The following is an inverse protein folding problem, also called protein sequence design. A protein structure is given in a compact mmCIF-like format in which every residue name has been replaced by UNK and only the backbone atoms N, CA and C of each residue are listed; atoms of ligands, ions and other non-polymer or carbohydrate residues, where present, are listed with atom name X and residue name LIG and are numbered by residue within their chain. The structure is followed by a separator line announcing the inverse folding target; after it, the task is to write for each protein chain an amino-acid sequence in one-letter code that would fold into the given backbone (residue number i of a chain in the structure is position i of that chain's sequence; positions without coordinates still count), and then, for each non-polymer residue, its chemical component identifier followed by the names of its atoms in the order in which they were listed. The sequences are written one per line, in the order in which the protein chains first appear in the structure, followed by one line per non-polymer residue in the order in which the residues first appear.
data_IF_908364879329
#
_entry.id   IF_908364879329
#
_cell.length_a   1.000
_cell.length_b   1.000
_cell.length_c   1.000
_cell.angle_alpha   90.00
_cell.angle_beta   90.00
_cell.angle_gamma   90.00
#
_symmetry.space_group_name_H-M   'P 1'
#
loop_
_entity.id
_entity.type
_entity.pdbx_description
1 polymer ?
#
# COMPACT_ATOMS: atom_id res chain seq x y z
N UNK A 1 61.18 71.30 -18.16
CA UNK A 1 61.45 69.84 -18.65
C UNK A 1 61.02 68.55 -18.05
N UNK A 2 60.43 67.19 -18.27
CA UNK A 2 59.57 65.69 -17.76
C UNK A 2 58.25 66.23 -17.50
N UNK A 3 58.03 65.59 -18.02
CA UNK A 3 56.50 65.47 -18.17
C UNK A 3 55.99 63.98 -17.34
N UNK A 4 55.11 64.37 -16.88
CA UNK A 4 54.23 62.97 -16.44
C UNK A 4 53.27 62.71 -17.11
N UNK A 5 53.26 61.11 -17.65
CA UNK A 5 52.41 60.43 -18.57
C UNK A 5 51.13 59.79 -17.67
N UNK A 6 49.63 60.10 -17.74
CA UNK A 6 48.25 60.01 -17.99
C UNK A 6 48.64 58.36 -18.90
N UNK A 7 48.43 57.11 -17.96
CA UNK A 7 47.67 56.39 -18.42
C UNK A 7 46.14 56.02 -17.59
N UNK A 8 45.54 56.01 -18.67
CA UNK A 8 43.63 55.82 -18.73
C UNK A 8 43.15 54.87 -18.96
N UNK A 9 43.02 53.54 -17.82
CA UNK A 9 42.56 52.60 -18.12
C UNK A 9 41.23 52.50 -17.97
N UNK A 10 40.82 51.64 -19.96
CA UNK A 10 39.34 51.79 -20.47
C UNK A 10 38.92 50.39 -19.80
N UNK A 11 38.13 50.20 -18.77
CA UNK A 11 37.64 49.15 -18.73
C UNK A 11 36.45 48.75 -19.81
N UNK A 12 36.29 47.82 -20.57
CA UNK A 12 35.33 46.92 -21.11
C UNK A 12 34.57 46.04 -20.87
N UNK A 13 33.46 46.47 -20.30
CA UNK A 13 31.96 45.70 -20.08
C UNK A 13 31.68 45.04 -20.48
N UNK A 14 31.87 43.78 -20.95
CA UNK A 14 31.17 42.34 -21.72
C UNK A 14 29.85 42.48 -20.58
N UNK A 15 28.39 42.70 -21.09
CA UNK A 15 26.97 42.48 -21.05
C UNK A 15 26.65 40.70 -21.32
N UNK A 16 26.50 40.11 -20.54
CA UNK A 16 26.67 38.46 -21.13
C UNK A 16 24.67 38.58 -20.27
N UNK A 17 23.85 38.00 -21.25
CA UNK A 17 22.48 38.25 -21.12
C UNK A 17 22.09 37.14 -20.04
N UNK A 18 21.39 37.15 -18.97
CA UNK A 18 21.17 36.33 -17.90
C UNK A 18 20.11 36.20 -18.25
N UNK A 19 20.01 34.32 -18.83
CA UNK A 19 18.95 34.03 -18.88
C UNK A 19 18.15 33.18 -18.06
N UNK A 20 17.07 34.49 -17.07
CA UNK A 20 16.07 33.87 -16.37
C UNK A 20 15.00 32.65 -16.75
N UNK A 21 15.58 31.47 -16.13
CA UNK A 21 15.20 30.32 -16.36
C UNK A 21 14.21 30.05 -14.90
N UNK A 22 13.11 30.65 -15.89
CA UNK A 22 11.77 30.39 -14.88
C UNK A 22 11.83 29.36 -13.86
N UNK A 23 12.08 28.72 -12.76
CA UNK A 23 12.34 27.77 -12.41
C UNK A 23 10.56 27.33 -11.89
N UNK A 24 10.04 26.32 -13.01
CA UNK A 24 8.28 25.94 -12.81
C UNK A 24 8.77 25.27 -11.32
N UNK A 25 8.03 25.80 -10.52
CA UNK A 25 7.43 24.91 -9.38
C UNK A 25 6.51 24.29 -9.53
N UNK A 26 6.63 22.78 -9.54
CA UNK A 26 5.54 21.96 -9.83
C UNK A 26 4.65 22.14 -9.01
N UNK A 27 3.31 21.86 -9.54
CA UNK A 27 1.88 21.85 -8.61
C UNK A 27 2.18 20.66 -7.80
N UNK A 28 1.72 20.60 -6.38
CA UNK A 28 1.70 19.29 -5.66
C UNK A 28 0.37 18.67 -5.75
N UNK A 29 -0.23 17.62 -5.52
CA UNK A 29 -1.31 16.98 -5.57
C UNK A 29 -0.84 15.80 -4.75
N UNK A 30 -1.80 16.61 -3.28
CA UNK A 30 -1.54 15.52 -2.13
C UNK A 30 -2.84 14.94 -1.92
N UNK A 31 -2.49 13.16 -1.72
CA UNK A 31 -3.42 12.33 -1.67
C UNK A 31 -3.57 11.88 -0.42
N UNK A 32 -4.48 12.46 0.63
CA UNK A 32 -5.03 12.05 1.57
C UNK A 32 -5.81 11.00 2.33
N UNK A 33 -5.17 10.24 3.10
CA UNK A 33 -6.82 9.31 3.57
C UNK A 33 -5.91 8.07 4.45
N UNK A 34 -6.17 7.13 4.42
CA UNK A 34 -5.87 5.89 4.76
C UNK A 34 -4.15 5.66 4.63
N UNK A 35 -4.04 4.85 5.04
CA UNK A 35 -2.76 4.34 6.00
C UNK A 35 -2.18 3.01 4.93
N UNK A 36 -3.33 1.87 4.71
CA UNK A 36 -3.05 0.54 3.79
C UNK A 36 -3.06 1.40 2.30
N UNK A 37 -2.24 0.34 2.34
CA UNK A 37 -1.54 0.37 0.55
C UNK A 37 -0.71 1.72 0.48
N UNK A 38 -0.91 2.51 1.28
CA UNK A 38 0.67 3.48 1.15
C UNK A 38 1.78 3.56 0.84
N UNK A 39 2.67 2.63 0.50
CA UNK A 39 3.62 1.83 -0.24
C UNK A 39 3.19 1.43 -1.76
N UNK A 40 2.02 1.30 -2.10
CA UNK A 40 1.37 0.96 -3.51
C UNK A 40 1.25 2.54 -3.90
N UNK A 41 0.28 3.45 -3.20
CA UNK A 41 0.33 4.91 -3.98
C UNK A 41 1.41 5.58 -3.83
N UNK A 42 2.34 5.32 -3.37
CA UNK A 42 3.76 6.09 -3.26
C UNK A 42 4.60 5.54 -4.52
N UNK A 43 4.24 4.25 -4.87
CA UNK A 43 4.68 3.64 -5.73
C UNK A 43 4.35 4.18 -6.81
N UNK A 44 2.91 4.45 -7.05
CA UNK A 44 2.28 5.13 -8.35
C UNK A 44 2.69 6.48 -8.27
N UNK A 45 2.89 7.51 -7.41
CA UNK A 45 3.63 8.52 -7.07
C UNK A 45 4.62 8.58 -7.57
N UNK A 46 5.44 7.78 -6.89
CA UNK A 46 7.16 7.96 -7.79
C UNK A 46 7.43 7.75 -9.21
N UNK A 47 6.10 6.48 -9.47
CA UNK A 47 6.61 6.57 -11.18
C UNK A 47 5.75 7.71 -11.91
N UNK A 48 4.58 8.30 -11.78
CA UNK A 48 4.06 9.39 -11.97
C UNK A 48 5.01 10.48 -11.95
N UNK A 49 5.87 11.14 -11.03
CA UNK A 49 6.26 12.35 -10.87
C UNK A 49 7.98 12.06 -11.92
N UNK A 50 8.16 11.22 -11.99
CA UNK A 50 9.46 10.65 -12.72
C UNK A 50 9.28 10.90 -14.47
N UNK A 51 8.22 11.07 -14.40
CA UNK A 51 7.20 11.22 -16.11
C UNK A 51 6.84 12.63 -15.90
N UNK A 52 6.90 13.28 -14.99
CA UNK A 52 5.83 15.16 -14.84
C UNK A 52 6.69 15.52 -14.30
N UNK A 53 7.44 16.43 -15.11
CA UNK A 53 8.61 17.49 -14.64
C UNK A 53 7.23 18.73 -14.22
N UNK A 54 6.41 18.68 -14.25
CA UNK A 54 4.97 20.36 -14.16
C UNK A 54 4.65 19.77 -12.37
N UNK A 55 4.30 18.77 -12.05
CA UNK A 55 3.58 17.94 -11.04
C UNK A 55 4.12 16.88 -10.38
N UNK A 56 3.77 17.27 -8.86
CA UNK A 56 4.36 16.30 -8.11
C UNK A 56 2.95 15.30 -7.53
N UNK A 57 3.06 14.31 -6.95
CA UNK A 57 1.58 13.89 -6.53
C UNK A 57 2.93 13.12 -5.17
N UNK A 58 2.15 13.97 -4.05
CA UNK A 58 2.24 13.02 -2.60
C UNK A 58 1.59 12.49 -1.75
N UNK A 59 2.00 11.60 -0.65
CA UNK A 59 1.18 10.51 -0.26
C UNK A 59 1.23 11.00 1.56
N UNK A 60 0.27 11.84 1.61
CA UNK A 60 0.84 12.48 3.19
C UNK A 60 0.10 11.60 4.03
N UNK A 61 0.86 11.41 5.65
CA UNK A 61 0.57 10.90 6.76
C UNK A 61 -0.76 10.21 6.67
N UNK A 62 -0.88 9.40 7.18
CA UNK A 62 -2.41 8.80 7.73
C UNK A 62 -3.22 9.64 8.05
N UNK A 63 -4.41 9.64 7.98
CA UNK A 63 -5.76 10.17 8.29
C UNK A 63 -6.73 9.41 8.72
N UNK A 64 -6.29 7.84 7.87
CA UNK A 64 -7.49 6.80 8.02
C UNK A 64 -8.39 7.41 7.05
N UNK A 65 -9.08 6.01 6.70
CA UNK A 65 -10.45 6.49 5.25
C UNK A 65 -10.99 7.47 5.78
N UNK A 66 -11.84 7.71 6.69
CA UNK A 66 -13.13 8.28 7.42
C UNK A 66 -12.14 9.76 7.21
N UNK A 67 -11.36 9.83 7.90
CA UNK A 67 -10.48 11.24 7.67
C UNK A 67 -10.45 11.25 6.19
N UNK A 68 -9.96 10.55 5.02
CA UNK A 68 -9.85 10.92 4.05
C UNK A 68 -11.27 11.41 3.11
N UNK A 69 -11.97 10.74 3.43
CA UNK A 69 -13.25 10.80 2.41
C UNK A 69 -14.22 11.89 3.50
N UNK A 70 -13.83 12.20 4.80
CA UNK A 70 -14.23 14.20 5.04
C UNK A 70 -13.39 15.00 4.17
N UNK A 71 -12.27 14.90 4.62
CA UNK A 71 -11.79 16.23 3.83
C UNK A 71 -11.75 16.59 2.44
N UNK A 72 -11.97 15.19 2.16
CA UNK A 72 -12.37 15.54 0.28
C UNK A 72 -13.75 15.98 0.20
N UNK A 73 -14.68 15.24 1.12
CA UNK A 73 -16.60 15.92 0.96
C UNK A 73 -16.61 16.94 1.34
N UNK A 74 -15.69 17.61 2.39
CA UNK A 74 -15.93 18.74 2.78
C UNK A 74 -15.32 19.70 2.23
N UNK A 75 -14.44 19.33 1.03
CA UNK A 75 -13.76 20.24 0.52
C UNK A 75 -12.69 20.88 0.82
N UNK A 76 -11.96 20.50 1.94
CA UNK A 76 -10.41 20.67 2.56
C UNK A 76 -9.18 20.05 1.96
N UNK A 77 -9.36 19.14 0.95
CA UNK A 77 -8.61 18.51 0.05
C UNK A 77 -9.39 17.88 -1.48
N UNK A 78 -8.45 18.25 -2.09
CA UNK A 78 -8.93 18.18 -3.77
C UNK A 78 -9.30 16.42 -4.19
N UNK A 79 -8.31 15.67 -3.29
CA UNK A 79 -8.26 14.18 -3.74
C UNK A 79 -7.91 13.35 -2.38
N UNK A 80 -8.43 12.45 -2.48
CA UNK A 80 -7.89 11.87 -1.18
C UNK A 80 -7.85 10.07 -1.30
N UNK A 81 -7.35 9.32 -1.00
CA UNK A 81 -6.99 7.39 -0.47
C UNK A 81 -8.43 6.84 0.69
N UNK A 82 -8.76 5.61 -0.22
CA UNK A 82 -9.42 4.80 1.39
C UNK A 82 -9.19 3.42 1.05
N UNK A 83 -9.13 2.63 1.88
CA UNK A 83 -8.74 1.45 1.69
C UNK A 83 -10.18 0.17 1.95
N UNK A 84 -11.33 0.87 1.76
CA UNK A 84 -13.38 0.52 1.77
C UNK A 84 -13.86 1.23 0.98
N UNK A 85 -15.00 0.76 1.07
CA UNK A 85 -16.31 1.20 0.17
C UNK A 85 -16.67 2.45 0.46
N UNK A 86 -16.89 3.47 -0.17
CA UNK A 86 -18.16 5.12 0.74
C UNK A 86 -18.95 4.10 1.28
N UNK A 87 -19.46 4.24 2.82
CA UNK A 87 -20.34 3.91 3.87
C UNK A 87 -21.91 4.99 3.19
N UNK A 88 -23.13 4.05 3.36
CA UNK A 88 -24.47 4.80 3.15
C UNK A 88 -24.82 6.57 3.75
N UNK A 89 -24.05 6.75 5.14
CA UNK A 89 -24.31 8.08 5.98
C UNK A 89 -23.10 8.67 5.24
N UNK A 90 -22.26 8.20 4.45
CA UNK A 90 -21.13 9.38 3.53
C UNK A 90 -21.49 9.39 2.26
N UNK A 91 -22.29 9.02 1.13
CA UNK A 91 -22.89 9.37 0.17
C UNK A 91 -23.35 10.60 0.14
N UNK A 92 -23.51 11.57 0.62
CA UNK A 92 -23.86 12.28 0.88
C UNK A 92 -23.05 13.63 0.17
N UNK A 93 -21.81 13.28 0.44
CA UNK A 93 -20.50 13.63 0.22
C UNK A 93 -20.18 13.60 -1.35
N UNK A 94 -21.38 12.80 -2.49
CA UNK A 94 -21.53 12.96 -3.83
C UNK A 94 -19.74 12.43 -4.27
N UNK A 95 -18.80 11.45 -3.69
CA UNK A 95 -17.45 11.26 -4.27
C UNK A 95 -17.70 10.41 -4.84
N UNK A 96 -16.85 10.61 -6.06
CA UNK A 96 -16.66 9.79 -7.29
C UNK A 96 -15.30 8.97 -6.26
N UNK A 97 -15.75 7.22 -6.63
CA UNK A 97 -14.80 5.94 -5.58
C UNK A 97 -14.38 5.65 -6.90
N UNK A 98 -13.06 5.65 -7.32
CA UNK A 98 -12.43 5.10 -7.98
C UNK A 98 -11.08 3.71 -7.48
N UNK A 99 -11.23 2.67 -7.48
CA UNK A 99 -10.53 1.46 -7.36
C UNK A 99 -9.14 1.71 -8.32
N UNK A 100 -7.84 1.79 -7.53
CA UNK A 100 -6.86 1.47 -8.83
C UNK A 100 -6.03 0.46 -8.23
N UNK A 101 -6.27 -0.32 -7.04
CA UNK A 101 -5.20 -1.68 -6.67
C UNK A 101 -6.03 -2.37 -5.75
N UNK A 102 -5.73 -3.54 -5.94
CA UNK A 102 -6.18 -4.97 -5.09
C UNK A 102 -5.15 -4.65 -3.83
N UNK A 103 -5.42 -4.88 -2.60
CA UNK A 103 -4.14 -5.00 -1.95
C UNK A 103 -3.94 -6.92 -1.17
N UNK A 104 -3.73 -7.97 -1.53
CA UNK A 104 -3.57 -8.93 -1.02
C UNK A 104 -3.30 -9.26 0.32
N UNK A 105 -3.86 -10.00 0.43
CA UNK A 105 -3.75 -10.27 2.39
C UNK A 105 -3.31 -11.97 2.09
N UNK A 106 -2.35 -11.84 2.46
CA UNK A 106 -1.13 -13.14 2.53
C UNK A 106 -1.06 -13.98 3.86
N UNK A 107 -1.19 -14.94 4.25
CA UNK A 107 -0.65 -15.70 4.88
C UNK A 107 0.96 -16.15 4.60
N UNK A 108 1.76 -16.28 6.01
CA UNK A 108 3.14 -16.57 6.02
C UNK A 108 3.22 -17.03 7.17
N UNK A 109 4.45 -17.30 7.22
CA UNK A 109 5.24 -18.26 8.03
C UNK A 109 6.90 -17.44 8.22
N UNK A 110 7.44 -18.22 9.60
CA UNK A 110 8.34 -18.16 9.90
C UNK A 110 9.31 -18.67 8.84
N UNK A 111 10.83 -18.15 8.58
CA UNK A 111 11.69 -18.94 7.45
C UNK A 111 12.36 -20.94 7.73
N UNK A 112 11.98 -20.60 9.42
CA UNK A 112 11.82 -22.07 9.74
C UNK A 112 10.64 -23.33 9.20
N UNK A 113 9.84 -22.65 8.79
CA UNK A 113 8.76 -23.46 8.27
C UNK A 113 8.88 -23.46 6.83
N UNK A 114 9.22 -25.31 6.46
CA UNK A 114 9.23 -25.38 5.09
C UNK A 114 8.08 -26.01 4.24
N UNK A 115 6.49 -25.90 5.13
CA UNK A 115 5.32 -26.33 4.17
C UNK A 115 5.66 -24.45 2.94
N UNK A 116 5.14 -24.59 1.86
CA UNK A 116 4.77 -23.95 1.08
C UNK A 116 3.69 -23.16 0.25
N UNK A 117 2.42 -24.15 1.12
CA UNK A 117 1.47 -24.69 0.27
C UNK A 117 0.56 -24.90 1.39
N UNK A 118 -0.68 -24.42 1.41
CA UNK A 118 -1.82 -25.13 2.43
C UNK A 118 -3.18 -25.23 1.63
N UNK A 119 -3.97 -25.95 1.77
CA UNK A 119 -5.70 -25.72 1.48
C UNK A 119 -5.77 -24.57 2.14
N UNK A 120 -7.09 -24.31 1.71
CA UNK A 120 -8.51 -23.52 2.35
C UNK A 120 -8.52 -24.13 3.68
N UNK A 121 -8.83 -25.50 3.48
CA UNK A 121 -9.22 -26.79 4.46
C UNK A 121 -8.07 -26.43 6.02
N UNK A 122 -6.76 -26.69 5.47
CA UNK A 122 -5.92 -26.77 6.21
C UNK A 122 -5.65 -25.36 7.00
N UNK A 123 -5.84 -23.94 6.51
CA UNK A 123 -5.92 -22.80 6.97
C UNK A 123 -6.73 -22.98 8.29
N UNK A 124 -7.95 -23.42 7.70
CA UNK A 124 -9.14 -23.52 8.73
C UNK A 124 -8.82 -24.37 10.12
N UNK A 125 -8.22 -26.12 9.41
CA UNK A 125 -8.04 -26.51 10.71
C UNK A 125 -6.92 -26.06 11.38
N UNK A 126 -5.82 -25.39 10.86
CA UNK A 126 -4.68 -24.63 11.93
C UNK A 126 -5.15 -23.92 12.63
N UNK A 127 -6.00 -22.66 12.23
CA UNK A 127 -6.72 -21.77 13.08
C UNK A 127 -7.63 -22.14 14.20
N UNK A 128 -8.47 -23.07 14.24
CA UNK A 128 -9.16 -23.58 15.06
C UNK A 128 -8.28 -24.11 15.94
N UNK A 129 -7.23 -24.72 15.79
CA UNK A 129 -6.36 -25.75 16.45
C UNK A 129 -6.85 -27.12 15.95
N UNK A 130 -7.26 -27.73 15.08
CA UNK A 130 -7.47 -28.95 14.81
C UNK A 130 -6.48 -29.57 14.53
N UNK A 131 -5.39 -28.86 13.56
CA UNK A 131 -4.46 -29.33 13.50
C UNK A 131 -3.42 -28.04 13.96
N UNK A 132 -2.18 -28.62 15.10
CA UNK A 132 -1.18 -28.07 15.87
C UNK A 132 0.25 -28.08 15.59
N UNK A 133 0.38 -29.51 14.76
CA UNK A 133 2.09 -29.37 14.30
C UNK A 133 1.96 -28.97 12.60
N UNK A 134 3.26 -29.01 12.54
CA UNK A 134 3.89 -29.02 11.03
C UNK A 134 3.67 -29.76 10.24
N UNK A 135 3.87 -31.58 10.81
CA UNK A 135 3.57 -32.91 10.19
C UNK A 135 2.71 -33.16 9.64
N UNK A 136 1.50 -32.83 10.06
CA UNK A 136 -0.18 -32.65 9.90
C UNK A 136 -0.06 -32.48 8.17
N UNK A 137 0.70 -31.36 7.97
CA UNK A 137 0.57 -30.59 6.65
C UNK A 137 1.46 -30.90 5.49
N UNK A 138 2.12 -31.71 5.72
CA UNK A 138 3.88 -32.14 5.12
C UNK A 138 4.79 -31.50 5.54
N UNK A 139 4.80 -30.79 6.56
CA UNK A 139 6.29 -30.46 7.12
C UNK A 139 7.21 -30.90 8.05
N UNK A 140 7.92 -30.73 9.11
CA UNK A 140 9.03 -31.05 9.87
C UNK A 140 7.61 -31.41 11.08
N UNK A 141 7.92 -32.36 12.13
CA UNK A 141 7.84 -32.73 13.03
C UNK A 141 7.87 -31.46 14.22
N UNK A 142 7.28 -30.13 14.43
CA UNK A 142 7.51 -29.16 15.10
C UNK A 142 5.87 -28.66 15.62
N UNK A 143 6.10 -28.12 16.83
CA UNK A 143 4.53 -27.31 17.72
C UNK A 143 4.37 -26.63 16.62
N UNK A 144 2.87 -26.15 16.15
CA UNK A 144 2.53 -25.44 15.09
C UNK A 144 2.23 -23.73 15.85
N UNK A 145 2.30 -22.45 15.62
CA UNK A 145 2.37 -21.57 16.52
C UNK A 145 1.28 -20.46 15.58
N UNK A 146 0.21 -20.46 16.37
CA UNK A 146 -0.72 -19.51 15.43
C UNK A 146 -0.29 -18.05 16.16
N UNK A 147 -0.35 -17.21 15.32
CA UNK A 147 -0.23 -15.72 15.39
C UNK A 147 -1.59 -15.23 15.01
N UNK A 148 -2.18 -14.30 15.27
CA UNK A 148 -4.18 -13.45 14.71
C UNK A 148 -3.73 -12.51 15.17
N UNK A 149 -4.84 -11.75 14.38
CA UNK A 149 -4.94 -10.26 14.88
C UNK A 149 -6.30 -9.68 15.80
N UNK A 150 -6.32 -8.47 16.14
CA UNK A 150 -7.38 -7.97 16.95
C UNK A 150 -8.47 -8.13 16.00
N UNK A 151 -9.71 -7.99 16.92
CA UNK A 151 -10.61 -8.31 16.19
C UNK A 151 -11.10 -7.15 14.96
N UNK A 152 -10.64 -5.79 15.44
CA UNK A 152 -10.83 -4.87 14.34
C UNK A 152 -10.07 -4.64 13.22
N UNK A 153 -9.20 -5.59 12.88
CA UNK A 153 -8.48 -5.42 11.98
C UNK A 153 -8.96 -5.65 10.50
N UNK A 154 -8.08 -5.07 9.83
CA UNK A 154 -8.98 -5.13 8.12
C UNK A 154 -8.59 -6.37 7.23
N UNK A 155 -7.52 -7.09 8.16
CA UNK A 155 -7.13 -8.55 7.07
C UNK A 155 -7.95 -9.43 7.53
N UNK A 156 -8.20 -9.38 8.86
CA UNK A 156 -8.87 -10.66 9.63
C UNK A 156 -10.18 -10.34 8.31
N UNK A 157 -11.13 -9.10 8.71
CA UNK A 157 -12.48 -8.66 8.24
C UNK A 157 -12.27 -9.02 6.83
N UNK A 158 -11.29 -8.85 5.87
CA UNK A 158 -11.15 -9.46 4.53
C UNK A 158 -11.30 -11.28 4.34
N UNK A 159 -10.29 -11.37 5.46
CA UNK A 159 -10.63 -13.13 5.30
C UNK A 159 -11.96 -13.61 5.86
N UNK A 160 -12.67 -13.07 6.93
CA UNK A 160 -14.31 -13.16 7.05
C UNK A 160 -14.83 -12.97 6.33
N UNK A 161 -14.88 -12.31 5.41
CA UNK A 161 -15.93 -11.99 4.41
C UNK A 161 -15.55 -12.82 3.20
N UNK A 162 -14.36 -13.55 2.46
CA UNK A 162 -13.57 -13.72 1.22
C UNK A 162 -12.83 -15.33 1.33
N UNK A 163 -12.51 -15.13 2.65
CA UNK A 163 -11.80 -16.76 2.74
C UNK A 163 -12.42 -18.10 3.26
N UNK A 164 -12.75 -18.56 2.37
CA UNK A 164 -13.84 -20.19 2.56
C UNK A 164 -13.40 -21.08 4.20
N UNK A 165 -14.79 -20.86 4.79
CA UNK A 165 -14.59 -21.31 5.85
C UNK A 165 -14.32 -21.16 7.16
N UNK A 166 -13.36 -19.57 6.95
CA UNK A 166 -12.74 -18.95 7.86
C UNK A 166 -13.32 -18.33 8.99
N UNK A 167 -15.05 -17.49 8.53
CA UNK A 167 -15.70 -17.36 9.49
C UNK A 167 -16.55 -18.09 10.38
N UNK A 168 -16.16 -19.39 9.84
CA UNK A 168 -16.95 -20.58 10.36
C UNK A 168 -16.21 -21.55 11.80
N UNK A 169 -15.17 -21.12 11.34
CA UNK A 169 -14.41 -21.26 12.81
C UNK A 169 -14.47 -20.76 13.82
N UNK A 170 -14.38 -21.15 15.33
CA UNK A 170 -13.69 -20.66 16.44
C UNK A 170 -12.21 -20.36 16.39
N UNK A 171 -11.54 -19.53 16.82
CA UNK A 171 -10.38 -19.28 16.70
C UNK A 171 -9.32 -19.76 17.87
N UNK A 172 -8.68 -20.35 18.18
CA UNK A 172 -7.56 -21.31 18.63
C UNK A 172 -7.55 -20.51 19.82
N UNK A 173 -7.67 -20.76 21.17
CA UNK A 173 -7.49 -19.68 22.36
C UNK A 173 -5.51 -19.50 23.03
N UNK A 174 -5.34 -20.57 21.91
CA UNK A 174 -3.68 -20.96 21.82
C UNK A 174 -3.11 -20.21 21.58
N UNK A 175 -3.45 -19.15 20.36
CA UNK A 175 -2.84 -18.26 19.31
C UNK A 175 -2.39 -17.04 19.77
N UNK A 176 -1.44 -16.25 19.82
CA UNK A 176 -0.97 -14.95 19.90
C UNK A 176 -1.53 -14.10 19.48
N UNK A 177 -2.06 -12.77 19.69
CA UNK A 177 -2.96 -11.70 19.43
C UNK A 177 -1.81 -10.79 19.10
N UNK A 178 -1.61 -10.26 17.96
CA UNK A 178 -0.89 -8.73 17.31
C UNK A 178 -2.06 -7.66 16.64
N UNK A 179 -1.59 -6.52 17.27
CA UNK A 179 -2.22 -5.55 17.13
C UNK A 179 -2.14 -4.53 16.14
N UNK A 180 -0.93 -4.76 15.65
CA UNK A 180 -0.09 -3.53 14.63
C UNK A 180 0.87 -4.90 13.39
N UNK A 181 0.01 -4.53 12.23
CA UNK A 181 1.25 -5.31 11.29
C UNK A 181 2.20 -4.83 11.24
N UNK A 182 3.42 -4.35 11.63
CA UNK A 182 4.75 -4.33 11.67
C UNK A 182 5.41 -5.31 13.28
N UNK A 183 4.04 -5.00 14.41
CA UNK A 183 4.29 -5.94 15.43
C UNK A 183 4.25 -7.67 14.62
N UNK A 184 3.14 -7.74 14.05
CA UNK A 184 2.70 -9.13 13.71
C UNK A 184 4.18 -9.82 12.60
N UNK A 185 4.41 -9.32 11.78
CA UNK A 185 5.24 -9.36 10.97
C UNK A 185 6.89 -9.65 11.74
N UNK A 186 7.19 -8.76 12.52
CA UNK A 186 8.10 -8.96 13.49
C UNK A 186 8.12 -9.93 14.18
N UNK A 187 7.00 -10.51 14.54
CA UNK A 187 6.68 -11.94 15.63
C UNK A 187 7.11 -12.76 14.60
N UNK A 188 6.45 -13.18 13.88
CA UNK A 188 6.92 -14.33 13.05
C UNK A 188 7.65 -14.04 12.50
N UNK A 189 8.48 -13.16 12.23
CA UNK A 189 10.08 -13.26 11.69
C UNK A 189 11.10 -13.96 12.54
N UNK A 190 10.14 -13.74 14.07
CA UNK A 190 11.54 -13.48 15.21
C UNK A 190 11.45 -15.24 15.76
N UNK A 191 9.98 -15.16 15.75
CA UNK A 191 9.32 -16.53 16.16
C UNK A 191 9.35 -17.94 15.37
N UNK A 192 9.90 -19.16 15.58
CA UNK A 192 9.93 -20.50 14.85
C UNK A 192 8.79 -20.93 14.76
N UNK A 193 8.59 -21.41 13.49
CA UNK A 193 7.33 -22.36 13.69
C UNK A 193 6.14 -22.12 13.92
N UNK A 194 5.82 -20.27 13.35
CA UNK A 194 4.78 -19.65 13.45
C UNK A 194 4.38 -19.58 11.72
N UNK A 195 3.02 -19.10 12.29
CA UNK A 195 1.78 -18.53 10.70
C UNK A 195 1.38 -17.79 11.42
N UNK A 196 0.86 -16.40 10.84
CA UNK A 196 -0.10 -16.01 10.47
C UNK A 196 -0.79 -14.90 9.41
N UNK A 197 -1.28 -14.60 9.40
CA UNK A 197 -1.74 -13.42 8.22
C UNK A 197 -2.15 -12.05 8.35
N UNK A 198 -1.87 -10.95 7.20
CA UNK A 198 -1.51 -9.57 7.21
C UNK A 198 -1.21 -9.23 5.70
N UNK A 199 -1.30 -7.63 5.26
CA UNK A 199 -0.76 -7.46 3.94
C UNK A 199 0.02 -7.42 3.47
N UNK A 200 -0.25 -8.54 2.13
CA UNK A 200 1.02 -9.19 1.41
C UNK A 200 2.36 -7.60 1.20
N UNK A 201 2.18 -6.49 0.77
CA UNK A 201 2.56 -5.26 0.63
C UNK A 201 3.52 -4.99 1.96
N UNK A 202 3.41 -5.44 3.02
CA UNK A 202 4.19 -5.74 4.38
C UNK A 202 4.89 -6.74 4.66
N UNK A 203 4.17 -7.72 4.48
CA UNK A 203 4.85 -9.08 4.83
C UNK A 203 6.11 -9.73 3.80
N UNK A 204 6.19 -9.32 2.88
CA UNK A 204 6.72 -9.34 2.09
C UNK A 204 8.51 -8.58 2.02
N UNK A 205 8.52 -7.66 3.47
CA UNK A 205 9.34 -7.10 3.39
C UNK A 205 10.52 -7.26 4.97
N UNK A 206 9.60 -8.51 5.34
CA UNK A 206 10.56 -9.46 6.35
C UNK A 206 11.07 -10.67 5.65
N UNK A 207 11.55 -11.14 6.78
CA UNK A 207 12.40 -12.65 6.41
C UNK A 207 11.59 -14.04 6.79
N UNK A 208 10.40 -13.73 5.95
CA UNK A 208 9.21 -14.58 6.09
C UNK A 208 9.22 -15.66 5.24
N UNK A 209 8.20 -16.97 5.22
CA UNK A 209 8.03 -17.52 3.95
C UNK A 209 6.16 -16.74 3.35
N UNK A 210 6.20 -16.42 2.29
CA UNK A 210 4.73 -16.37 1.87
C UNK A 210 4.27 -17.72 1.36
N UNK A 211 3.03 -17.87 1.85
CA UNK A 211 2.24 -19.02 1.48
C UNK A 211 1.37 -18.76 0.64
N UNK A 212 1.41 -19.97 -0.55
CA UNK A 212 0.38 -20.32 -1.39
C UNK A 212 -0.71 -20.87 -0.60
N UNK A 213 -1.98 -20.19 -1.03
CA UNK A 213 -3.35 -21.20 -0.63
C UNK A 213 -3.68 -21.72 -2.28
N UNK A 214 -3.99 -23.05 -1.96
CA UNK A 214 -4.73 -23.97 -2.95
C UNK A 214 -4.03 -23.78 -4.26
N UNK A 215 -2.43 -23.46 -4.23
CA UNK A 215 -1.50 -23.35 -5.15
C UNK A 215 -1.23 -21.77 -5.83
N UNK A 216 -2.07 -20.40 -5.17
CA UNK A 216 -2.30 -19.60 -5.25
C UNK A 216 -1.28 -18.65 -4.61
N UNK A 217 -0.31 -17.99 -5.31
CA UNK A 217 0.61 -17.05 -4.54
C UNK A 217 -0.32 -15.72 -4.39
N UNK A 218 0.12 -14.76 -3.58
CA UNK A 218 -0.55 -13.56 -3.24
C UNK A 218 -0.69 -12.26 -4.58
N UNK A 219 0.34 -12.48 -5.34
CA UNK A 219 0.86 -12.11 -6.41
C UNK A 219 0.33 -12.48 -7.51
N UNK A 220 -0.75 -13.69 -7.50
CA UNK A 220 -0.87 -13.70 -9.09
C UNK A 220 -2.23 -13.77 -9.26
N UNK A 221 -2.37 -13.11 -10.85
CA UNK A 221 -3.58 -13.11 -11.08
C UNK A 221 -4.45 -13.59 -10.78
N UNK A 222 -5.73 -12.88 -10.12
CA UNK A 222 -7.21 -13.56 -9.81
C UNK A 222 -7.05 -14.53 -8.43
N UNK A 223 -5.84 -13.80 -7.42
CA UNK A 223 -5.93 -13.75 -6.11
C UNK A 223 -7.37 -13.54 -5.17
N UNK A 224 -8.18 -14.04 -4.59
CA UNK A 224 -9.14 -13.82 -3.96
C UNK A 224 -9.09 -12.73 -3.04
N UNK A 225 -8.36 -13.01 -1.72
CA UNK A 225 -8.20 -12.36 -0.57
C UNK A 225 -7.80 -11.07 -0.62
N UNK A 226 -8.35 -10.10 -1.69
CA UNK A 226 -8.01 -8.60 -1.27
C UNK A 226 -8.59 -7.92 -0.76
N UNK A 227 -8.19 -6.46 -0.32
CA UNK A 227 -8.92 -5.06 -0.19
C UNK A 227 -8.67 -4.51 -0.97
N UNK A 228 -9.28 -3.46 -1.31
CA UNK A 228 -9.47 -2.40 -2.49
C UNK A 228 -8.93 -1.05 -1.72
N UNK A 229 -7.69 -0.03 -2.58
CA UNK A 229 -7.11 1.00 -2.48
C UNK A 229 -7.72 1.67 -3.60
N UNK A 230 -8.64 2.34 -3.32
CA UNK A 230 -9.57 3.44 -4.12
C UNK A 230 -8.63 5.14 -3.66
N UNK A 231 -8.92 5.81 -5.15
CA UNK A 231 -9.31 7.21 -5.45
C UNK A 231 -10.18 7.97 -4.97
N UNK A 232 -10.31 9.01 -4.27
CA UNK A 232 -11.71 9.25 -3.96
C UNK A 232 -11.65 10.99 -4.40
N UNK A 233 -12.49 11.40 -5.15
CA UNK A 233 -12.57 13.07 -5.67
C UNK A 233 -14.00 13.59 -5.73
N UNK A 234 -14.32 14.93 -5.33
CA UNK A 234 -15.70 15.57 -6.52
C UNK A 234 -15.80 15.80 -7.70
N UNK A 235 -16.83 15.45 -8.29
CA UNK A 235 -16.43 15.85 -9.91
C UNK A 235 -16.11 17.09 -10.38
N UNK A 236 -16.34 18.04 -9.50
CA UNK A 236 -16.10 19.67 -9.87
C UNK A 236 -14.97 19.70 -9.26
N UNK A 237 -13.81 18.50 -8.95
CA UNK A 237 -12.30 18.93 -8.75
C UNK A 237 -11.49 17.97 -9.78
N UNK A 238 -12.29 17.26 -10.98
CA UNK A 238 -11.84 16.24 -11.91
C UNK A 238 -11.10 16.89 -13.19
N UNK A 239 -10.11 18.13 -12.80
CA UNK A 239 -9.39 19.08 -13.66
C UNK A 239 -8.28 18.86 -13.74
N UNK A 240 -7.71 19.15 -14.57
CA UNK A 240 -6.23 19.05 -15.30
C UNK A 240 -5.48 17.99 -14.41
N UNK A 241 -4.94 18.24 -12.73
CA UNK A 241 -3.55 17.90 -12.73
C UNK A 241 -4.36 16.36 -11.85
N UNK A 242 -6.23 16.48 -11.37
CA UNK A 242 -6.55 14.99 -11.02
C UNK A 242 -6.76 14.12 -12.28
N UNK A 243 -7.14 14.55 -13.01
CA UNK A 243 -7.23 13.86 -14.44
C UNK A 243 -6.08 13.26 -14.91
N UNK A 244 -4.93 14.12 -14.92
CA UNK A 244 -4.00 13.50 -15.31
C UNK A 244 -2.63 12.58 -14.50
N UNK A 245 -3.50 12.63 -12.88
CA UNK A 245 -2.78 11.13 -12.38
C UNK A 245 -4.01 10.34 -12.24
N UNK A 246 -5.13 10.70 -11.97
CA UNK A 246 -6.41 9.38 -12.45
C UNK A 246 -5.80 8.69 -13.63
N UNK A 247 -5.69 9.33 -14.27
CA UNK A 247 -5.38 8.48 -15.98
C UNK A 247 -3.94 7.94 -15.71
N UNK A 248 -3.24 8.30 -15.43
CA UNK A 248 -1.94 7.49 -15.14
C UNK A 248 -1.88 6.39 -14.40
N UNK A 249 -2.88 6.32 -13.43
CA UNK A 249 -3.20 5.70 -12.24
C UNK A 249 -3.46 4.23 -12.79
N UNK A 250 -4.36 4.16 -14.02
CA UNK A 250 -4.50 3.41 -14.79
C UNK A 250 -3.82 2.83 -16.14
N UNK A 251 -2.61 3.30 -16.37
CA UNK A 251 -1.39 3.10 -17.15
C UNK A 251 -0.72 1.85 -16.75
N UNK A 252 -0.09 0.93 -18.12
CA UNK A 252 0.39 -0.08 -17.68
C UNK A 252 1.96 0.22 -16.72
N UNK A 253 2.11 1.55 -16.91
CA UNK A 253 3.23 1.86 -15.80
C UNK A 253 3.17 1.87 -14.46
N UNK A 254 1.59 2.09 -13.96
CA UNK A 254 1.49 2.47 -12.82
C UNK A 254 0.99 1.33 -12.43
N UNK A 255 0.58 0.22 -13.12
CA UNK A 255 0.11 -1.49 -12.74
C UNK A 255 1.57 -1.93 -12.86
N UNK A 256 2.98 -1.90 -13.21
CA UNK A 256 4.00 -1.96 -12.88
C UNK A 256 4.60 -1.54 -11.37
N UNK A 257 4.49 -0.52 -11.23
CA UNK A 257 4.34 0.16 -9.70
C UNK A 257 3.79 -0.33 -8.65
N UNK A 258 2.12 -0.65 -9.24
CA UNK A 258 1.51 -1.47 -8.26
C UNK A 258 2.02 -2.68 -7.69
N UNK A 259 2.63 -3.35 -8.67
CA UNK A 259 3.15 -4.98 -9.10
C UNK A 259 4.23 -4.70 -7.67
N UNK A 260 5.21 -4.20 -8.10
CA UNK A 260 6.40 -3.81 -7.35
C UNK A 260 6.31 -3.54 -6.03
N UNK A 261 5.25 -3.18 -5.90
CA UNK A 261 4.76 -2.62 -4.05
C UNK A 261 4.25 -3.91 -3.22
N UNK A 262 3.69 -5.00 -4.26
CA UNK A 262 2.89 -5.69 -3.29
C UNK A 262 1.63 -5.87 -3.84
N UNK A 263 1.36 -4.68 -4.98
CA UNK A 263 -0.51 -5.08 -4.99
C UNK A 263 -0.62 -5.65 -6.24
N UNK A 264 -1.97 -6.12 -6.54
CA UNK A 264 -2.36 -6.22 -8.06
C UNK A 264 -3.33 -5.18 -8.46
N UNK A 265 -3.20 -4.90 -9.73
CA UNK A 265 -3.91 -4.17 -10.34
C UNK A 265 -5.01 -4.33 -10.63
N UNK A 266 -5.83 -3.22 -10.75
CA UNK A 266 -7.44 -3.08 -10.19
C UNK A 266 -8.29 -3.70 -11.43
#
# INVERSE_FOLDING_TARGET
MKRKSFIGMMALALALPTLCSTAVTAEELAVVGTGSGMAILESIGKAFNGKNAGMTVSVPKSIGSDGGIKAVGTDQAAIGRVSRKIKENEKSYELVYMPIAKMPIAFFVNKSVETQNLSADQVCAIYSGKINEWSEVGGKSAKLRVVRREDSDSSLKVLLEQFPGFKEIALTAKSKTTNKDSENCEFIEKTTDTIGFGPYDMARNYQVNILKIDGKHPSDPGYAFVGELALIYKEKNFKENIKKFVGFAKSAEAHEAIKSAGGLPY
#
